data_IF_029124875874
#
_entry.id   IF_029124875874
#
_cell.length_a   1.000
_cell.length_b   1.000
_cell.length_c   1.000
_cell.angle_alpha   90.00
_cell.angle_beta   90.00
_cell.angle_gamma   90.00
#
_symmetry.space_group_name_H-M   'P 1'
#
loop_
_entity.id
_entity.type
_entity.pdbx_description
1 polymer ?
#
# COMPACT_ATOMS: atom_id res chain seq x y z
N UNK A 1 -10.56 -0.19 37.88
CA UNK A 1 -11.76 0.50 36.80
C UNK A 1 -10.50 -0.62 35.78
N UNK A 2 -11.53 -1.55 35.60
CA UNK A 2 -10.42 -2.63 34.85
C UNK A 2 -11.11 -2.48 33.39
N UNK A 3 -9.72 -1.97 32.49
CA UNK A 3 -10.27 -1.83 30.89
C UNK A 3 -10.70 -3.04 30.31
N UNK A 4 -12.02 -3.19 30.19
CA UNK A 4 -11.95 -4.06 29.54
C UNK A 4 -11.55 -4.11 27.94
N UNK A 5 -10.86 -5.06 27.57
CA UNK A 5 -10.07 -5.76 26.42
C UNK A 5 -11.43 -5.91 25.34
N UNK A 6 -12.40 -4.95 24.85
CA UNK A 6 -13.69 -4.74 23.86
C UNK A 6 -12.74 -5.71 22.74
N UNK A 7 -12.88 -6.76 22.18
CA UNK A 7 -12.56 -7.52 21.06
C UNK A 7 -12.57 -6.51 19.96
N UNK A 8 -11.89 -6.59 19.72
CA UNK A 8 -11.85 -5.47 17.87
C UNK A 8 -12.74 -6.05 17.06
N UNK A 9 -13.95 -6.02 16.90
CA UNK A 9 -14.48 -6.44 16.20
C UNK A 9 -14.10 -6.93 15.00
N UNK A 10 -13.57 -8.17 14.30
CA UNK A 10 -12.91 -8.47 13.32
C UNK A 10 -13.94 -8.13 12.11
N UNK A 11 -13.59 -6.83 11.22
CA UNK A 11 -14.53 -6.39 10.13
C UNK A 11 -14.66 -7.66 8.77
N UNK A 12 -15.80 -7.39 8.25
CA UNK A 12 -16.11 -8.62 7.47
C UNK A 12 -15.44 -8.20 6.47
N UNK A 13 -14.94 -9.73 5.67
CA UNK A 13 -14.31 -9.84 4.17
C UNK A 13 -15.60 -9.06 3.43
N UNK A 14 -14.84 -8.36 2.53
CA UNK A 14 -15.44 -7.62 1.14
C UNK A 14 -15.60 -8.55 0.42
N UNK A 15 -16.78 -8.07 -0.78
CA UNK A 15 -16.72 -8.87 -2.02
C UNK A 15 -16.31 -7.72 -2.92
N UNK A 16 -15.98 -8.10 -4.30
CA UNK A 16 -15.31 -7.62 -5.72
C UNK A 16 -16.08 -6.20 -5.74
N UNK A 17 -17.65 -6.27 -5.41
CA UNK A 17 -19.11 -5.30 -5.90
C UNK A 17 -18.15 -4.22 -4.72
N UNK A 18 -18.49 -4.74 -3.26
CA UNK A 18 -17.66 -3.49 -2.48
C UNK A 18 -16.51 -2.91 -2.56
N UNK A 19 -15.28 -3.75 -2.95
CA UNK A 19 -14.22 -3.06 -3.38
C UNK A 19 -14.19 -2.08 -3.94
N UNK A 20 -14.92 -2.67 -5.41
CA UNK A 20 -15.40 -1.66 -6.37
C UNK A 20 -16.01 -0.31 -6.11
N UNK A 21 -17.12 -0.44 -5.53
CA UNK A 21 -17.62 0.63 -4.87
C UNK A 21 -16.79 1.60 -3.80
N UNK A 22 -16.14 0.80 -2.93
CA UNK A 22 -15.71 2.10 -2.25
C UNK A 22 -14.17 2.65 -2.49
N UNK A 23 -13.01 1.77 -3.95
CA UNK A 23 -12.33 2.39 -4.56
C UNK A 23 -13.14 3.24 -5.96
N UNK A 24 -14.07 3.27 -5.92
CA UNK A 24 -14.95 3.77 -7.11
C UNK A 24 -14.53 3.60 -8.39
N UNK A 25 -13.93 2.26 -8.54
CA UNK A 25 -13.30 1.39 -9.56
C UNK A 25 -14.52 0.57 -10.79
N UNK A 26 -14.61 0.11 -11.78
CA UNK A 26 -15.46 -0.97 -12.21
C UNK A 26 -14.84 -2.33 -11.50
N UNK A 27 -16.11 -2.95 -11.44
CA UNK A 27 -15.47 -4.75 -11.05
C UNK A 27 -14.75 -5.27 -11.99
N UNK A 28 -15.13 -5.39 -13.02
CA UNK A 28 -14.02 -5.51 -13.99
C UNK A 28 -12.24 -5.22 -13.49
N UNK A 29 -12.60 -3.94 -12.93
CA UNK A 29 -10.73 -3.71 -12.79
C UNK A 29 -10.27 -4.03 -11.53
N UNK A 30 -11.56 -4.74 -10.51
CA UNK A 30 -10.70 -5.47 -9.47
C UNK A 30 -10.65 -6.97 -9.49
N UNK A 31 -11.31 -7.33 -10.41
CA UNK A 31 -10.99 -9.01 -10.83
C UNK A 31 -9.62 -8.98 -11.54
N UNK A 32 -9.10 -8.07 -12.76
CA UNK A 32 -7.81 -8.15 -13.00
C UNK A 32 -7.06 -7.55 -12.53
N UNK A 33 -6.98 -6.56 -11.38
CA UNK A 33 -6.23 -6.53 -10.23
C UNK A 33 -5.96 -7.47 -9.29
N UNK A 34 -6.75 -8.58 -9.19
CA UNK A 34 -6.38 -9.52 -8.16
C UNK A 34 -5.67 -10.06 -8.66
N UNK A 35 -6.53 -10.70 -9.91
CA UNK A 35 -5.30 -11.78 -10.88
C UNK A 35 -4.21 -11.55 -11.17
N UNK A 36 -3.60 -10.31 -11.30
CA UNK A 36 -2.11 -9.78 -11.57
C UNK A 36 -1.37 -9.34 -10.28
N UNK A 37 -2.25 -10.15 -8.91
CA UNK A 37 -1.52 -9.70 -7.51
C UNK A 37 -1.53 -8.30 -7.34
N UNK A 38 -2.43 -7.22 -8.03
CA UNK A 38 -1.94 -5.59 -7.31
C UNK A 38 -2.86 -5.52 -6.18
N UNK A 39 -3.99 -6.12 -6.32
CA UNK A 39 -4.81 -5.78 -5.10
C UNK A 39 -4.78 -7.15 -4.26
N UNK A 40 -4.40 -6.91 -2.70
CA UNK A 40 -4.18 -7.82 -2.08
C UNK A 40 -5.77 -8.81 -1.56
N UNK A 41 -5.95 -10.48 -2.03
CA UNK A 41 -7.45 -10.96 -1.65
C UNK A 41 -6.93 -12.15 -1.29
N UNK A 42 -8.50 -12.75 -0.65
CA UNK A 42 -8.17 -13.86 -0.22
C UNK A 42 -9.18 -14.94 -0.73
N UNK A 43 -8.36 -16.46 -1.09
CA UNK A 43 -9.77 -16.85 -2.26
C UNK A 43 -10.50 -18.03 -1.07
N UNK A 44 -11.37 -17.98 -0.91
CA UNK A 44 -12.16 -18.75 -0.10
C UNK A 44 -13.27 -19.82 -0.81
N UNK A 45 -13.05 -20.81 -1.08
CA UNK A 45 -13.37 -21.81 -1.90
C UNK A 45 -12.97 -21.28 -3.10
N UNK A 46 -14.51 -20.69 -4.26
CA UNK A 46 -14.40 -20.42 -5.30
C UNK A 46 -14.45 -19.16 -5.67
N UNK A 47 -14.46 -18.18 -4.16
CA UNK A 47 -14.95 -16.71 -4.08
C UNK A 47 -13.85 -16.15 -4.05
N UNK A 48 -13.43 -14.93 -4.24
CA UNK A 48 -12.48 -14.12 -3.68
C UNK A 48 -13.24 -13.14 -3.04
N UNK A 49 -12.27 -12.55 -2.11
CA UNK A 49 -12.61 -11.42 -0.80
C UNK A 49 -11.80 -10.79 -0.19
N UNK A 50 -11.56 -9.95 0.32
CA UNK A 50 -11.35 -8.47 0.25
C UNK A 50 -11.11 -8.15 1.58
N UNK A 51 -9.73 -8.35 2.67
CA UNK A 51 -9.62 -8.00 3.66
C UNK A 51 -9.22 -5.87 4.01
N UNK A 52 -10.40 -5.45 4.72
CA UNK A 52 -10.41 -4.29 4.55
C UNK A 52 -9.20 -3.34 4.82
N UNK A 53 -8.60 -3.99 6.03
CA UNK A 53 -7.59 -3.70 6.37
C UNK A 53 -6.30 -3.86 5.63
N UNK A 54 -6.19 -4.67 4.93
CA UNK A 54 -5.35 -4.78 3.34
C UNK A 54 -5.70 -3.82 2.54
N UNK A 55 -6.97 -3.64 2.02
CA UNK A 55 -7.09 -3.30 1.33
C UNK A 55 -6.27 -1.14 1.58
N UNK A 56 -7.04 -0.93 2.83
CA UNK A 56 -6.39 0.45 3.48
C UNK A 56 -5.06 0.37 3.29
N UNK A 57 -4.04 -0.52 3.98
CA UNK A 57 -2.55 -1.21 4.04
C UNK A 57 -2.58 -0.54 2.01
N UNK A 58 -2.78 -1.35 1.75
CA UNK A 58 -2.45 -1.31 0.39
C UNK A 58 -2.56 0.69 -0.52
N UNK A 59 -3.69 1.00 -0.09
CA UNK A 59 -3.90 2.49 -0.42
C UNK A 59 -2.63 3.18 0.12
N UNK A 60 -2.58 3.42 1.65
CA UNK A 60 -1.22 3.80 2.21
C UNK A 60 0.18 3.78 1.53
N UNK A 61 0.50 2.28 0.97
CA UNK A 61 1.75 2.51 0.54
C UNK A 61 1.73 3.05 -1.57
N UNK A 62 0.56 3.14 -1.49
CA UNK A 62 0.71 3.45 -2.80
C UNK A 62 0.98 5.00 -2.81
N UNK A 63 -0.21 5.71 -1.73
CA UNK A 63 0.27 7.03 -1.60
C UNK A 63 1.58 7.34 -1.68
N UNK A 64 2.40 6.41 -0.33
CA UNK A 64 3.80 6.83 0.01
C UNK A 64 5.10 6.76 -1.93
N UNK A 65 4.89 5.62 -2.20
CA UNK A 65 5.08 5.10 -3.78
C UNK A 65 4.92 6.65 -4.76
N UNK A 66 3.72 7.36 -4.69
CA UNK A 66 3.47 8.06 -5.12
C UNK A 66 4.37 9.45 -4.69
N UNK A 67 4.30 9.68 -3.76
CA UNK A 67 5.06 10.80 -2.84
C UNK A 67 6.30 10.83 -3.38
N UNK A 68 7.30 10.05 -3.41
CA UNK A 68 8.64 9.69 -3.84
C UNK A 68 8.50 9.90 -5.29
N UNK A 69 7.88 9.57 -5.98
CA UNK A 69 7.72 9.57 -7.53
C UNK A 69 8.15 11.43 -7.92
N UNK A 70 6.60 11.81 -7.02
CA UNK A 70 6.77 13.62 -7.17
C UNK A 70 8.28 14.42 -6.76
N UNK A 71 8.48 13.25 -5.60
CA UNK A 71 10.02 14.20 -4.91
C UNK A 71 10.81 14.39 -5.83
N UNK A 72 11.16 12.58 -6.64
CA UNK A 72 12.13 12.53 -7.38
C UNK A 72 12.18 13.47 -8.53
N UNK A 73 10.99 13.89 -9.07
CA UNK A 73 10.67 14.80 -10.09
C UNK A 73 10.82 15.97 -10.19
N UNK A 74 11.25 16.41 -8.92
CA UNK A 74 10.82 17.78 -8.46
C UNK A 74 12.56 18.16 -8.50
N UNK A 75 12.69 19.30 -9.39
CA UNK A 75 14.09 19.75 -9.79
C UNK A 75 14.89 20.72 -8.50
N UNK A 76 13.82 20.82 -7.63
CA UNK A 76 14.73 21.60 -6.05
C UNK A 76 15.38 20.43 -5.19
N UNK A 77 14.85 19.03 -5.34
CA UNK A 77 15.32 18.34 -4.10
C UNK A 77 16.61 17.45 -4.90
N UNK A 78 16.35 17.00 -6.20
CA UNK A 78 17.58 16.59 -6.92
C UNK A 78 18.91 17.28 -6.29
N UNK A 79 18.89 18.92 -6.15
CA UNK A 79 20.36 18.84 -5.34
C UNK A 79 20.67 18.70 -4.48
N UNK A 80 20.21 17.96 -3.98
CA UNK A 80 20.91 17.47 -2.59
C UNK A 80 21.68 16.06 -2.37
N UNK A 81 21.08 15.17 -3.43
CA UNK A 81 21.72 13.59 -3.44
C UNK A 81 23.08 13.82 -3.91
N UNK A 82 23.30 14.34 -4.74
CA UNK A 82 24.45 14.82 -5.19
C UNK A 82 25.75 15.07 -4.41
N UNK A 83 25.36 15.71 -2.87
CA UNK A 83 26.36 16.40 -1.80
C UNK A 83 26.75 15.04 -1.41
N UNK A 84 26.04 14.25 -1.03
CA UNK A 84 26.00 13.03 0.06
C UNK A 84 26.60 11.73 -0.12
N UNK A 85 27.10 11.35 -1.76
CA UNK A 85 27.78 10.42 -1.72
C UNK A 85 29.30 10.66 -1.83
N UNK A 86 29.95 11.56 -1.57
CA UNK A 86 31.58 11.93 -1.65
C UNK A 86 31.84 11.90 -0.26
N UNK A 87 31.15 11.47 0.87
CA UNK A 87 31.68 11.51 2.41
C UNK A 87 31.94 10.05 2.76
N UNK A 88 31.47 8.43 2.24
CA UNK A 88 31.53 7.50 2.71
C UNK A 88 32.65 6.67 2.45
N UNK A 89 33.52 7.20 1.24
CA UNK A 89 34.99 6.53 0.87
C UNK A 89 35.92 6.87 1.45
N UNK A 90 36.10 7.64 2.65
CA UNK A 90 37.31 8.17 3.08
C UNK A 90 38.00 7.25 4.21
N UNK A 91 36.84 6.48 4.94
CA UNK A 91 37.69 5.55 6.11
C UNK A 91 37.85 4.14 6.35
N UNK A 92 38.03 3.96 5.73
CA UNK A 92 38.16 1.88 5.15
C UNK A 92 39.43 1.89 4.91
N UNK A 93 40.69 2.83 5.06
CA UNK A 93 41.77 2.42 4.70
C UNK A 93 42.67 3.28 5.95
N UNK A 94 43.06 2.02 6.97
CA UNK A 94 43.84 2.68 8.29
C UNK A 94 43.64 1.34 9.00
#
# INVERSE_FOLDING_TARGET
>A
MEELDIPKEREPLLTAQQVAAWLNMSLVWVYKAAEKGLLPFHRVGEAIRFDPNEIRSYLNERRNLNKTYEESRNPKTRKKGVHLQREQEVTKTG
#
